data_IF_747958247779
#
_entry.id   IF_747958247779
#
_cell.length_a   1.000
_cell.length_b   1.000
_cell.length_c   1.000
_cell.angle_alpha   90.00
_cell.angle_beta   90.00
_cell.angle_gamma   90.00
#
_symmetry.space_group_name_H-M   'P 1'
#
loop_
_entity.id
_entity.type
_entity.pdbx_description
1 polymer ?
#
# COMPACT_ATOMS: atom_id res chain seq x y z
N UNK A 1 5.14 -11.31 -25.27
CA UNK A 1 3.71 -10.69 -24.57
C UNK A 1 3.44 -11.51 -23.36
N UNK A 2 3.38 -10.23 -23.02
CA UNK A 2 3.57 -9.94 -21.04
C UNK A 2 2.42 -10.38 -20.82
N UNK A 3 1.41 -10.98 -19.65
CA UNK A 3 0.09 -11.01 -19.66
C UNK A 3 -0.69 -9.95 -19.09
N UNK A 4 -1.35 -9.08 -19.71
CA UNK A 4 -2.39 -7.78 -19.20
C UNK A 4 -2.64 -8.41 -18.13
N UNK A 5 -2.81 -7.34 -17.26
CA UNK A 5 -3.03 -7.34 -15.65
C UNK A 5 -4.50 -7.91 -15.98
N UNK A 6 -4.71 -9.07 -15.18
CA UNK A 6 -6.05 -9.54 -14.25
C UNK A 6 -6.32 -8.42 -13.50
N UNK A 7 -7.82 -7.83 -14.11
CA UNK A 7 -8.77 -7.09 -13.66
C UNK A 7 -8.92 -6.99 -12.05
N UNK A 8 -8.24 -8.22 -11.35
CA UNK A 8 -7.89 -8.30 -9.87
C UNK A 8 -6.45 -7.26 -9.61
N UNK A 9 -5.17 -7.43 -10.43
CA UNK A 9 -4.20 -7.36 -10.40
C UNK A 9 -4.60 -5.43 -10.33
N UNK A 10 -4.76 -4.82 -11.42
CA UNK A 10 -5.52 -3.70 -11.85
C UNK A 10 -6.18 -3.11 -10.17
N UNK A 11 -7.21 -3.68 -9.64
CA UNK A 11 -8.00 -3.25 -8.99
C UNK A 11 -7.15 -3.00 -7.64
N UNK A 12 -6.17 -3.66 -7.17
CA UNK A 12 -5.32 -3.57 -6.04
C UNK A 12 -4.35 -2.28 -6.37
N UNK A 13 -4.13 -2.17 -7.48
CA UNK A 13 -3.60 -0.79 -7.63
C UNK A 13 -4.46 0.55 -8.01
N UNK A 14 -5.51 0.19 -8.62
CA UNK A 14 -6.45 1.40 -8.37
C UNK A 14 -6.87 1.80 -7.21
N UNK A 15 -7.20 0.77 -6.01
CA UNK A 15 -7.56 1.18 -4.34
C UNK A 15 -6.39 1.83 -4.37
N UNK A 16 -4.69 1.62 -4.45
CA UNK A 16 -3.70 2.29 -3.42
C UNK A 16 -3.68 3.71 -4.44
N UNK A 17 -3.80 3.67 -5.80
CA UNK A 17 -3.71 5.69 -6.24
C UNK A 17 -4.92 6.25 -5.41
N UNK A 18 -6.15 5.69 -5.80
CA UNK A 18 -7.01 6.13 -4.86
C UNK A 18 -7.20 6.94 -3.66
N UNK A 19 -6.43 6.26 -2.60
CA UNK A 19 -5.98 6.18 -1.41
C UNK A 19 -5.43 7.14 -1.36
N UNK A 20 -4.31 6.58 -2.22
CA UNK A 20 -2.93 8.00 -2.39
C UNK A 20 -3.34 9.27 -2.62
N UNK A 21 -4.25 9.34 -3.85
CA UNK A 21 -4.72 10.23 -4.06
C UNK A 21 -5.78 11.19 -2.97
N UNK A 22 -6.64 11.14 -2.72
CA UNK A 22 -7.21 11.40 -1.33
C UNK A 22 -6.62 11.44 -0.02
N UNK A 23 -5.88 10.89 0.55
CA UNK A 23 -5.25 11.20 1.62
C UNK A 23 -3.93 11.51 1.77
N UNK A 24 -3.40 11.79 0.58
CA UNK A 24 -2.10 13.12 0.54
C UNK A 24 -2.24 13.55 -0.67
N UNK A 25 -2.14 13.48 -1.79
CA UNK A 25 -2.30 14.63 -2.79
C UNK A 25 -3.25 15.65 -2.41
N UNK A 26 -4.66 15.50 -2.58
CA UNK A 26 -5.59 16.35 -2.29
C UNK A 26 -5.65 16.99 -0.74
N UNK A 27 -4.82 16.68 0.13
CA UNK A 27 -4.85 17.32 1.47
C UNK A 27 -4.33 18.73 1.36
N UNK A 28 -3.55 19.02 0.65
CA UNK A 28 -2.90 20.56 0.73
C UNK A 28 -2.23 21.05 -0.68
N UNK A 29 -2.03 22.04 -1.15
CA UNK A 29 -0.79 22.26 -1.89
C UNK A 29 0.93 22.20 -1.21
N UNK A 30 1.54 21.62 -2.47
CA UNK A 30 2.66 21.06 -1.92
C UNK A 30 4.00 22.65 -2.57
N UNK A 31 4.41 23.09 -1.96
CA UNK A 31 5.43 23.97 -2.52
C UNK A 31 6.78 23.33 -3.22
N UNK A 32 7.07 22.17 -2.98
CA UNK A 32 8.24 21.15 -3.83
C UNK A 32 7.75 19.85 -4.03
N UNK A 33 8.33 19.06 -5.09
CA UNK A 33 8.33 18.13 -5.14
C UNK A 33 8.99 17.06 -4.05
N UNK A 34 10.00 17.46 -3.50
CA UNK A 34 10.45 17.08 -2.42
C UNK A 34 9.82 16.95 -1.55
N UNK A 35 8.76 17.86 -0.76
CA UNK A 35 7.62 18.13 -0.03
C UNK A 35 6.87 16.68 0.16
N UNK A 36 6.22 16.88 -1.15
CA UNK A 36 5.49 15.58 -2.07
C UNK A 36 6.14 14.79 -1.75
N UNK A 37 7.30 14.15 -1.88
CA UNK A 37 7.67 13.02 -1.90
C UNK A 37 7.71 12.60 -0.55
N UNK A 38 8.48 13.29 0.47
CA UNK A 38 8.39 12.74 1.69
C UNK A 38 7.19 12.39 2.07
N UNK A 39 5.43 13.21 1.90
CA UNK A 39 4.14 13.13 2.19
C UNK A 39 4.14 11.87 2.12
N UNK A 40 4.44 11.68 0.72
CA UNK A 40 4.19 10.06 -0.49
C UNK A 40 4.40 8.82 1.35
N UNK A 41 5.62 8.88 0.92
CA UNK A 41 6.86 7.94 1.15
C UNK A 41 6.40 7.65 2.94
N UNK A 42 6.06 8.96 3.74
CA UNK A 42 5.62 9.19 5.28
C UNK A 42 4.18 8.09 5.42
N UNK A 43 3.14 8.58 4.37
CA UNK A 43 1.95 8.11 4.73
C UNK A 43 1.88 6.40 4.08
N UNK A 44 2.69 6.13 3.06
CA UNK A 44 3.06 4.54 2.83
C UNK A 44 3.41 3.84 3.97
N UNK A 45 4.45 4.70 4.58
CA UNK A 45 5.40 3.83 5.58
C UNK A 45 4.01 3.60 7.07
N UNK A 46 4.00 4.72 7.66
CA UNK A 46 3.40 4.83 8.78
C UNK A 46 1.60 4.77 8.48
N UNK A 47 1.22 4.90 7.56
CA UNK A 47 -0.34 4.60 8.09
C UNK A 47 -0.48 3.39 6.55
N UNK A 48 -0.42 3.13 5.36
CA UNK A 48 -1.23 2.16 4.60
C UNK A 48 -0.35 1.07 4.87
N UNK A 49 1.05 0.86 5.29
CA UNK A 49 1.89 -0.65 5.49
C UNK A 49 1.64 -0.78 7.03
N UNK A 50 1.25 0.36 8.06
CA UNK A 50 1.39 0.19 9.46
C UNK A 50 -0.03 0.18 10.23
N UNK A 51 -0.54 0.90 9.48
CA UNK A 51 -1.73 0.98 10.02
C UNK A 51 -3.38 0.38 9.37
N UNK A 52 -2.90 1.12 8.04
CA UNK A 52 -4.49 0.23 7.37
C UNK A 52 -4.92 -1.05 7.58
N UNK A 53 -5.65 -1.83 8.05
CA UNK A 53 -5.89 -3.14 7.85
C UNK A 53 -6.88 -3.02 6.48
N UNK A 54 -6.65 -4.07 5.97
CA UNK A 54 -7.19 -4.58 4.75
C UNK A 54 -7.93 -5.52 4.69
N UNK A 55 -9.36 -5.35 4.31
CA UNK A 55 -10.82 -6.91 4.30
C UNK A 55 -9.79 -8.41 3.15
N UNK A 56 -9.36 -7.65 2.03
CA UNK A 56 -8.53 -8.64 1.29
C UNK A 56 -7.24 -9.06 1.86
N UNK A 57 -6.74 -8.89 3.37
CA UNK A 57 -5.88 -9.17 3.74
C UNK A 57 -5.78 -9.76 4.98
N UNK A 58 -7.32 -10.14 5.02
CA UNK A 58 -8.02 -10.77 6.44
C UNK A 58 -8.31 -9.97 7.73
N UNK A 59 -8.38 -8.54 6.98
CA UNK A 59 -8.30 -7.48 8.08
C UNK A 59 -7.03 -7.59 8.82
N UNK A 60 -6.13 -7.73 8.26
CA UNK A 60 -4.27 -7.68 8.70
C UNK A 60 -3.83 -6.24 7.71
N UNK A 61 -2.77 -5.61 8.28
CA UNK A 61 -2.02 -4.66 7.92
C UNK A 61 -1.45 -5.38 6.56
N UNK A 62 -0.49 -4.62 5.77
CA UNK A 62 0.49 -5.08 4.90
C UNK A 62 1.44 -6.02 5.85
N UNK A 63 2.43 -4.88 6.60
CA UNK A 63 3.18 -5.81 7.67
C UNK A 63 2.84 -6.46 8.00
N UNK A 64 1.83 -6.99 8.89
CA UNK A 64 1.18 -8.09 9.54
C UNK A 64 1.36 -9.43 8.74
N UNK A 65 0.34 -9.05 7.57
CA UNK A 65 0.48 -9.99 6.48
C UNK A 65 1.81 -11.39 5.86
N UNK A 66 2.52 -9.77 6.17
CA UNK A 66 3.72 -10.48 4.71
C UNK A 66 4.92 -11.31 6.23
N UNK A 67 4.39 -10.85 7.61
CA UNK A 67 5.39 -10.89 8.62
C UNK A 67 4.73 -12.51 8.68
N UNK A 68 3.44 -12.47 8.29
CA UNK A 68 2.86 -14.27 8.75
C UNK A 68 3.12 -14.99 7.60
N UNK A 69 2.80 -14.53 6.54
CA UNK A 69 3.48 -15.03 5.96
C UNK A 69 5.22 -15.61 5.30
N UNK A 70 5.98 -14.72 5.67
CA UNK A 70 7.45 -15.31 5.82
C UNK A 70 7.59 -16.08 6.63
N UNK A 71 7.12 -15.84 8.59
CA UNK A 71 6.98 -17.13 9.46
C UNK A 71 6.75 -18.45 9.00
N UNK A 72 5.46 -18.58 8.27
CA UNK A 72 5.07 -19.57 7.47
C UNK A 72 6.06 -20.36 6.75
N UNK A 73 6.40 -19.57 5.92
CA UNK A 73 7.55 -19.79 4.72
C UNK A 73 9.11 -20.44 5.51
N UNK A 74 9.04 -19.98 6.37
CA UNK A 74 10.57 -20.05 7.34
C UNK A 74 10.34 -21.94 8.08
N UNK A 75 9.01 -21.74 8.86
CA UNK A 75 8.67 -23.01 9.30
C UNK A 75 8.58 -24.13 8.31
N UNK A 76 8.50 -24.25 6.84
CA UNK A 76 8.66 -25.09 5.87
C UNK A 76 9.56 -25.45 5.40
N UNK A 77 10.95 -24.45 5.82
CA UNK A 77 11.76 -25.42 5.06
C UNK A 77 12.64 -25.74 5.79
#
# INVERSE_FOLDING_TARGET
>A
MGRVGAAGDNAAMESFFALLQKNVLDRQRWSTREDLRIAIVTWIERTYHRRRRQARLGRLTPIEFETIRTSQAAAAA
#
